data_IF_964988032182
#
_entry.id   IF_964988032182
#
_cell.length_a   1.000
_cell.length_b   1.000
_cell.length_c   1.000
_cell.angle_alpha   90.00
_cell.angle_beta   90.00
_cell.angle_gamma   90.00
#
_symmetry.space_group_name_H-M   'P 1'
#
loop_
_entity.id
_entity.type
_entity.pdbx_description
1 polymer ?
#
# COMPACT_ATOMS: atom_id res chain seq x y z
N UNK A 1 -30.46 -14.20 22.82
CA UNK A 1 -30.19 -13.12 21.51
C UNK A 1 -28.92 -12.89 21.12
N UNK A 2 -28.43 -13.61 19.88
CA UNK A 2 -27.35 -14.21 19.43
C UNK A 2 -26.10 -13.34 19.74
N UNK A 3 -25.12 -13.93 20.46
CA UNK A 3 -23.79 -13.59 20.64
C UNK A 3 -23.20 -13.61 18.86
N UNK A 4 -22.89 -12.42 18.20
CA UNK A 4 -22.74 -11.99 16.97
C UNK A 4 -21.29 -13.07 16.70
N UNK A 5 -21.29 -14.03 15.80
CA UNK A 5 -20.80 -14.81 15.46
C UNK A 5 -19.57 -14.21 14.19
N UNK A 6 -18.54 -13.56 14.94
CA UNK A 6 -18.25 -12.49 13.81
C UNK A 6 -16.91 -13.60 13.38
N UNK A 7 -17.36 -14.22 12.34
CA UNK A 7 -16.10 -15.80 11.83
C UNK A 7 -14.98 -14.39 11.24
N UNK A 8 -13.86 -15.16 12.25
CA UNK A 8 -12.04 -14.74 12.05
C UNK A 8 -12.08 -15.35 10.14
N UNK A 9 -12.81 -14.50 9.22
CA UNK A 9 -12.18 -14.67 8.06
C UNK A 9 -10.44 -14.94 7.78
N UNK A 10 -9.78 -16.20 7.39
CA UNK A 10 -8.44 -16.12 7.75
C UNK A 10 -8.01 -14.84 6.90
N UNK A 11 -6.89 -13.73 7.43
CA UNK A 11 -6.88 -12.42 7.02
C UNK A 11 -5.46 -13.63 5.09
N UNK A 12 -6.57 -13.04 4.40
CA UNK A 12 -5.84 -13.32 2.98
C UNK A 12 -4.88 -12.91 2.85
N UNK A 13 -3.58 -14.14 2.58
CA UNK A 13 -2.19 -13.85 2.48
C UNK A 13 -2.41 -12.87 1.36
N UNK A 14 -1.74 -11.23 1.53
CA UNK A 14 -1.26 -10.19 0.67
C UNK A 14 -0.36 -11.25 -0.57
N UNK A 15 -0.91 -10.47 -1.76
CA UNK A 15 -0.03 -10.47 -2.84
C UNK A 15 1.42 -9.68 -2.81
N UNK A 16 2.62 -10.14 -3.48
CA UNK A 16 3.76 -9.05 -3.22
C UNK A 16 3.44 -8.27 -3.57
N UNK A 17 2.36 -7.44 -4.71
CA UNK A 17 2.05 -6.04 -5.23
C UNK A 17 1.25 -5.68 -4.20
N UNK A 18 0.16 -6.22 -3.55
CA UNK A 18 -0.30 -5.54 -2.36
C UNK A 18 0.75 -5.23 -1.08
N UNK A 19 1.59 -5.91 -0.98
CA UNK A 19 2.06 -5.81 0.40
C UNK A 19 3.16 -4.64 0.05
N UNK A 20 3.42 -4.51 -1.41
CA UNK A 20 4.54 -2.92 -1.63
C UNK A 20 3.53 -1.86 -1.43
N UNK A 21 2.91 -1.95 -2.05
CA UNK A 21 1.97 -1.12 -2.25
C UNK A 21 1.44 -0.47 -0.46
N UNK A 22 0.42 -1.48 -0.11
CA UNK A 22 0.27 -0.91 1.51
C UNK A 22 1.78 -0.55 2.30
N UNK A 23 2.95 -1.28 2.32
CA UNK A 23 3.97 -0.60 2.56
C UNK A 23 4.47 0.23 2.76
N UNK A 24 4.28 1.17 1.47
CA UNK A 24 4.45 2.50 0.97
C UNK A 24 3.42 3.76 1.15
N UNK A 25 1.97 3.12 1.27
CA UNK A 25 0.84 3.90 2.04
C UNK A 25 1.29 3.98 3.51
N UNK A 26 1.76 3.64 4.41
CA UNK A 26 1.71 3.15 5.63
C UNK A 26 3.12 3.94 6.04
N UNK A 27 4.05 3.83 4.88
CA UNK A 27 5.09 4.54 5.26
C UNK A 27 4.80 6.18 4.94
N UNK A 28 4.20 6.69 4.35
CA UNK A 28 3.32 7.83 3.95
C UNK A 28 2.72 8.54 5.68
N UNK A 29 1.79 7.59 5.73
CA UNK A 29 0.69 7.96 7.08
C UNK A 29 1.66 7.91 7.95
N UNK A 30 3.18 7.08 8.50
CA UNK A 30 3.77 7.33 9.32
C UNK A 30 4.79 8.41 9.31
N UNK A 31 4.67 9.13 8.14
CA UNK A 31 6.23 9.65 7.46
C UNK A 31 7.66 9.80 7.61
N UNK A 32 7.39 8.24 7.28
CA UNK A 32 8.74 7.77 7.17
C UNK A 32 9.56 8.01 5.39
N UNK A 33 8.23 8.47 4.73
CA UNK A 33 8.58 8.77 3.24
C UNK A 33 7.81 10.02 3.13
N UNK A 34 8.56 10.77 2.59
CA UNK A 34 7.69 12.23 3.00
C UNK A 34 8.28 12.71 1.22
N UNK A 35 7.33 13.76 0.82
CA UNK A 35 7.33 14.13 -0.59
C UNK A 35 8.90 14.70 -0.99
N UNK A 36 8.98 14.08 -2.27
CA UNK A 36 10.31 14.26 -2.65
C UNK A 36 11.44 13.08 -2.26
N UNK A 37 11.41 12.16 -1.83
CA UNK A 37 11.41 11.14 -1.35
C UNK A 37 11.78 9.90 -2.76
N UNK A 38 12.67 9.51 -3.20
CA UNK A 38 12.57 8.56 -3.88
C UNK A 38 12.64 6.55 -2.84
N UNK A 39 11.47 5.88 -3.86
CA UNK A 39 11.57 4.97 -3.50
C UNK A 39 11.63 3.39 -4.42
N UNK A 40 12.97 2.36 -4.10
CA UNK A 40 13.92 1.98 -4.52
C UNK A 40 13.51 0.57 -4.41
N UNK A 41 13.47 -0.25 -5.90
CA UNK A 41 13.08 -1.31 -5.54
C UNK A 41 13.99 -2.74 -4.36
N UNK A 42 15.06 -2.54 -3.90
CA UNK A 42 15.74 -2.94 -2.90
C UNK A 42 15.22 -2.80 -2.10
N UNK A 43 14.63 -2.10 -1.32
CA UNK A 43 13.88 -1.87 -0.51
C UNK A 43 12.74 -2.48 -0.52
N UNK A 44 11.99 -2.45 -0.89
CA UNK A 44 10.72 -3.62 -1.26
C UNK A 44 11.00 -4.79 -1.96
N UNK A 45 12.51 -5.12 -2.61
CA UNK A 45 12.89 -6.22 -2.94
C UNK A 45 11.72 -7.93 -2.03
N UNK A 46 11.51 -8.20 -0.99
CA UNK A 46 11.65 -9.10 -0.16
C UNK A 46 9.90 -9.03 -0.26
N UNK A 47 9.65 -8.05 -0.01
CA UNK A 47 8.48 -8.10 -0.09
C UNK A 47 7.45 -8.00 -1.17
N UNK A 48 7.68 -7.85 -2.64
CA UNK A 48 7.38 -7.85 -3.90
C UNK A 48 7.48 -8.86 -4.48
N UNK A 49 8.82 -9.96 -3.83
CA UNK A 49 9.04 -11.50 -4.45
C UNK A 49 9.56 -11.37 -5.75
N UNK A 50 9.21 -10.22 -6.85
CA UNK A 50 9.88 -10.00 -8.01
C UNK A 50 9.53 -8.79 -8.70
N UNK A 51 10.36 -8.21 -9.47
CA UNK A 51 10.17 -6.71 -10.15
C UNK A 51 9.00 -6.44 -10.43
N UNK A 52 8.29 -7.46 -11.52
CA UNK A 52 7.00 -7.34 -11.96
C UNK A 52 5.67 -6.59 -10.92
N UNK A 53 5.99 -7.17 -10.11
CA UNK A 53 4.87 -7.08 -8.48
C UNK A 53 5.40 -5.66 -8.08
N UNK A 54 6.27 -4.88 -7.93
CA UNK A 54 6.99 -3.95 -7.44
C UNK A 54 6.63 -2.97 -8.34
N UNK A 55 6.74 -3.30 -10.01
CA UNK A 55 6.46 -2.22 -10.99
C UNK A 55 4.57 -2.05 -10.87
N UNK A 56 4.07 -2.87 -10.70
CA UNK A 56 2.72 -3.05 -10.67
C UNK A 56 2.39 -1.98 -9.50
N UNK A 57 2.74 -2.18 -8.25
CA UNK A 57 2.32 -1.34 -6.70
C UNK A 57 2.54 0.24 -7.51
N UNK A 58 3.84 0.54 -8.14
CA UNK A 58 4.15 2.04 -8.31
C UNK A 58 3.01 2.14 -9.27
N UNK A 59 2.62 1.70 -10.32
CA UNK A 59 1.32 2.07 -11.44
C UNK A 59 0.25 2.49 -10.66
N UNK A 60 0.10 1.40 -9.90
CA UNK A 60 -1.29 1.46 -9.37
C UNK A 60 -1.09 2.92 -8.50
N UNK A 61 0.36 3.00 -7.57
CA UNK A 61 0.13 4.92 -6.73
C UNK A 61 0.51 5.84 -7.43
N UNK A 62 0.84 5.56 -8.81
CA UNK A 62 0.85 6.91 -9.45
C UNK A 62 0.01 7.45 -9.90
N UNK A 63 -0.89 5.96 -11.23
CA UNK A 63 -2.61 6.22 -10.57
C UNK A 63 -3.02 6.86 -9.65
N UNK A 64 -2.93 6.92 -8.36
CA UNK A 64 -3.47 7.27 -7.46
C UNK A 64 -3.06 8.64 -6.96
N UNK A 65 -2.23 9.37 -7.83
CA UNK A 65 -1.65 10.94 -7.28
C UNK A 65 -0.22 10.32 -6.36
N UNK A 66 0.14 9.10 -5.98
CA UNK A 66 0.68 9.22 -4.51
C UNK A 66 2.46 9.25 -4.60
N UNK A 67 2.88 8.62 -5.96
CA UNK A 67 4.08 8.82 -6.70
C UNK A 67 4.00 8.99 -8.34
N UNK A 68 5.48 10.03 -8.52
CA UNK A 68 5.35 10.15 -10.02
C UNK A 68 6.76 9.35 -10.66
N UNK A 69 7.48 8.80 -11.56
CA UNK A 69 8.87 8.16 -11.87
C UNK A 69 9.63 7.64 -10.39
N UNK A 70 8.97 6.89 -9.08
CA UNK A 70 9.31 6.20 -8.23
C UNK A 70 9.60 7.30 -7.10
N UNK A 71 9.13 8.63 -7.22
CA UNK A 71 9.27 9.54 -6.63
C UNK A 71 7.91 9.76 -5.68
N UNK A 72 7.65 9.65 -4.45
CA UNK A 72 6.69 10.65 -3.41
C UNK A 72 6.38 11.69 -3.89
N UNK A 73 5.18 11.90 -4.31
CA UNK A 73 4.29 13.26 -4.84
C UNK A 73 3.41 13.87 -3.46
N UNK A 74 2.95 13.02 -2.85
CA UNK A 74 1.96 13.24 -1.88
C UNK A 74 2.52 12.93 -0.31
N UNK A 75 2.07 13.98 0.29
CA UNK A 75 2.51 13.27 2.15
C UNK A 75 1.24 13.10 3.08
N UNK A 76 -0.07 12.82 2.16
CA UNK A 76 -1.40 11.97 3.04
C UNK A 76 -1.69 10.81 1.98
N UNK A 77 -2.52 10.13 2.58
CA UNK A 77 -3.45 8.65 1.66
C UNK A 77 -4.69 9.16 1.86
N UNK A 78 -5.06 9.40 0.43
CA UNK A 78 -6.29 9.48 0.06
C UNK A 78 -7.47 8.52 1.22
N UNK A 79 -8.58 9.08 1.68
CA UNK A 79 -9.34 8.07 2.71
C UNK A 79 -9.99 7.31 1.70
N UNK A 80 -10.53 7.67 0.57
CA UNK A 80 -11.33 7.03 -0.02
C UNK A 80 -10.06 5.75 -1.02
N UNK A 81 -9.03 6.11 -0.95
CA UNK A 81 -8.15 4.97 -1.74
C UNK A 81 -8.04 3.74 -0.34
N UNK A 82 -7.38 4.14 0.91
CA UNK A 82 -7.88 3.26 2.01
C UNK A 82 -9.20 2.54 1.63
N UNK A 83 -10.00 2.97 1.77
CA UNK A 83 -11.28 1.98 2.14
C UNK A 83 -11.48 1.29 0.59
N UNK A 84 -10.80 2.13 -0.71
CA UNK A 84 -11.31 1.33 -2.00
C UNK A 84 -10.30 -0.19 -1.49
N UNK A 85 -8.77 0.22 -0.75
CA UNK A 85 -8.17 -1.17 -0.62
C UNK A 85 -8.50 -2.27 0.46
N UNK A 86 -9.44 -2.00 1.37
CA UNK A 86 -9.44 -2.43 2.19
C UNK A 86 -8.84 -2.39 3.71
N UNK A 87 -7.81 -0.83 3.75
CA UNK A 87 -7.32 -0.70 4.89
C UNK A 87 -7.75 0.28 6.13
N UNK A 88 -9.21 0.39 5.38
CA UNK A 88 -9.92 0.99 7.30
C UNK A 88 -11.74 0.62 6.50
N UNK A 89 -12.08 -0.42 7.53
CA UNK A 89 -13.42 -0.39 7.72
C UNK A 89 -14.20 0.38 8.37
N UNK A 90 -15.13 1.13 7.61
CA UNK A 90 -16.08 2.14 8.77
C UNK A 90 -16.53 1.62 9.81
#
# INVERSE_FOLDING_TARGET
>A
MDESNQAYEPKRKLTGYEAVRNAILQGIQEKELVIGRQVYYQDYSKKAGNKANYQRALYFLEGAGIIVNEVIISDKVPKELMQRIGLVNE
#
